data_IF_485416241370
#
_entry.id   IF_485416241370
#
_cell.length_a   1.000
_cell.length_b   1.000
_cell.length_c   1.000
_cell.angle_alpha   90.00
_cell.angle_beta   90.00
_cell.angle_gamma   90.00
#
_symmetry.space_group_name_H-M   'P 1'
#
loop_
_entity.id
_entity.type
_entity.pdbx_description
1 polymer ?
#
# COMPACT_ATOMS: atom_id res chain seq x y z
N UNK A 1 4.61 -10.51 3.50
CA UNK A 1 5.86 -11.61 3.87
C UNK A 1 6.80 -12.02 3.23
N UNK A 2 7.80 -12.38 3.57
CA UNK A 2 9.01 -12.46 2.76
C UNK A 2 8.99 -13.71 1.95
N UNK A 3 8.10 -14.65 2.37
CA UNK A 3 8.22 -16.26 1.75
C UNK A 3 7.26 -16.43 0.47
N UNK A 4 6.12 -15.15 0.67
CA UNK A 4 5.05 -15.56 -0.57
C UNK A 4 5.12 -14.60 -1.61
N UNK A 5 5.25 -13.24 -0.93
CA UNK A 5 5.59 -12.00 -1.75
C UNK A 5 4.05 -11.77 -1.80
N UNK A 6 2.97 -11.72 -1.01
CA UNK A 6 1.86 -11.86 -1.53
C UNK A 6 1.59 -10.04 -1.50
N UNK A 7 0.84 -9.36 -2.08
CA UNK A 7 1.14 -7.88 -2.14
C UNK A 7 -0.52 -7.33 -1.27
N UNK A 8 -0.05 -7.31 -0.59
CA UNK A 8 -1.22 -5.99 0.34
C UNK A 8 -1.52 -4.85 -0.15
N UNK A 9 -2.48 -4.72 -0.59
CA UNK A 9 -2.44 -3.22 -1.72
C UNK A 9 -2.73 -1.78 -0.42
N UNK A 10 -2.45 -0.96 -0.80
CA UNK A 10 -2.52 0.43 0.08
C UNK A 10 -4.21 0.38 -0.31
N UNK A 11 -5.00 0.01 -0.81
CA UNK A 11 -6.49 -0.06 -0.73
C UNK A 11 -7.35 -0.23 0.83
N UNK A 12 -6.53 -1.13 1.26
CA UNK A 12 -6.98 -1.73 2.71
C UNK A 12 -6.60 -0.56 3.79
N UNK A 13 -5.96 0.63 3.64
CA UNK A 13 -5.63 1.30 4.32
C UNK A 13 -6.36 2.43 3.63
N UNK A 14 -6.85 2.45 2.65
CA UNK A 14 -8.25 3.38 2.10
C UNK A 14 -9.25 2.99 2.57
N UNK A 15 -9.75 1.59 3.09
CA UNK A 15 -10.51 0.84 4.00
C UNK A 15 -10.65 1.20 5.21
N UNK A 16 -9.87 1.33 5.47
CA UNK A 16 -10.13 1.76 7.10
C UNK A 16 -8.84 1.51 8.53
N UNK A 17 -8.09 0.44 7.61
CA UNK A 17 -6.24 -0.34 8.12
C UNK A 17 -5.49 0.79 8.85
N UNK A 18 -5.60 0.33 10.22
CA UNK A 18 -4.06 1.04 10.40
C UNK A 18 -2.54 0.39 10.54
N UNK A 19 -1.50 0.99 10.50
CA UNK A 19 -0.28 0.56 10.91
C UNK A 19 0.05 0.02 12.20
N UNK A 20 0.34 -0.96 12.67
CA UNK A 20 0.86 -1.12 13.86
C UNK A 20 2.66 -1.15 13.96
N UNK A 21 3.48 -0.36 14.57
CA UNK A 21 4.48 -0.84 14.77
C UNK A 21 5.05 -2.11 15.74
N UNK A 22 6.00 -2.62 15.41
CA UNK A 22 6.81 -3.83 16.78
C UNK A 22 6.45 -3.22 18.42
N UNK A 23 6.67 -1.48 18.48
CA UNK A 23 6.05 -1.35 20.03
C UNK A 23 4.96 -0.86 20.36
N UNK A 24 4.18 -2.06 19.41
CA UNK A 24 2.35 -1.82 19.31
C UNK A 24 1.60 -0.47 19.28
N UNK A 25 2.63 0.90 18.39
CA UNK A 25 2.09 2.03 18.46
C UNK A 25 1.65 2.21 16.48
N UNK A 26 0.60 3.25 16.61
CA UNK A 26 0.81 3.71 15.07
C UNK A 26 1.81 4.49 14.99
N UNK A 27 2.30 4.62 13.54
CA UNK A 27 3.60 5.82 13.50
C UNK A 27 3.45 6.34 12.41
N UNK A 28 2.61 6.37 11.21
CA UNK A 28 1.85 7.30 10.76
C UNK A 28 0.95 7.58 10.13
N UNK A 29 0.67 8.66 8.83
CA UNK A 29 -0.92 9.01 8.43
C UNK A 29 -0.53 7.52 7.28
N UNK A 30 -1.65 6.54 7.43
CA UNK A 30 -1.67 5.58 6.32
C UNK A 30 -2.24 5.74 5.24
N UNK A 31 -2.65 7.53 4.86
CA UNK A 31 -3.32 7.65 3.98
C UNK A 31 -2.21 9.01 2.68
N UNK A 32 -1.16 8.69 3.73
CA UNK A 32 -0.14 9.55 2.40
C UNK A 32 0.33 8.49 1.36
N UNK A 33 1.01 9.15 0.38
CA UNK A 33 1.44 8.59 -0.84
C UNK A 33 2.33 7.70 -0.44
N UNK A 34 2.48 6.19 -1.33
CA UNK A 34 3.29 5.15 -1.24
C UNK A 34 4.60 5.10 -0.43
N UNK A 35 5.33 6.05 -1.44
CA UNK A 35 6.71 6.19 -1.19
C UNK A 35 6.62 6.98 0.67
N UNK A 36 5.82 7.87 1.01
CA UNK A 36 6.35 8.65 2.02
C UNK A 36 5.57 7.25 3.30
N UNK A 37 4.41 6.63 2.89
CA UNK A 37 3.88 5.31 4.12
C UNK A 37 5.33 4.21 3.95
N UNK A 38 5.93 4.43 2.78
CA UNK A 38 7.11 2.93 2.97
C UNK A 38 8.44 3.46 3.52
N UNK A 39 9.03 4.82 3.37
CA UNK A 39 9.97 5.62 4.03
C UNK A 39 9.43 5.53 5.62
N UNK A 40 8.21 5.99 6.19
CA UNK A 40 7.89 5.76 7.55
C UNK A 40 8.03 4.07 8.03
N UNK A 41 7.51 3.24 7.53
CA UNK A 41 7.74 1.92 7.80
C UNK A 41 9.20 1.50 7.56
N UNK A 42 10.26 1.62 7.04
CA UNK A 42 11.64 1.68 7.03
C UNK A 42 12.46 2.20 8.01
N UNK A 43 11.69 3.08 8.88
CA UNK A 43 12.44 4.08 10.36
C UNK A 43 11.83 2.71 10.93
N UNK A 44 10.64 2.13 11.00
CA UNK A 44 10.20 1.19 12.32
C UNK A 44 11.70 0.06 12.43
N UNK A 45 11.40 -0.17 13.52
CA UNK A 45 12.16 -0.90 14.01
C UNK A 45 12.20 -2.38 13.36
N UNK A 46 13.32 -2.78 12.94
CA UNK A 46 13.12 -4.24 11.88
C UNK A 46 12.54 -4.03 10.48
N UNK A 47 11.82 -2.54 9.93
CA UNK A 47 11.65 -2.28 9.17
C UNK A 47 10.33 -2.74 8.38
N UNK A 48 9.69 -3.16 9.44
CA UNK A 48 8.21 -3.93 9.07
C UNK A 48 6.77 -3.11 9.86
N UNK A 49 5.46 -3.75 9.80
CA UNK A 49 4.25 -3.11 10.61
C UNK A 49 3.36 -4.47 10.20
N UNK A 50 2.17 -4.24 11.20
CA UNK A 50 1.13 -4.95 11.20
C UNK A 50 -0.07 -4.01 10.63
N UNK A 51 -0.86 -3.86 9.39
CA UNK A 51 -1.79 -3.67 8.95
C UNK A 51 -3.13 -4.45 9.58
N UNK A 52 -3.41 -3.83 11.16
CA UNK A 52 -4.19 -3.80 11.77
C UNK A 52 -5.94 -3.51 11.37
N UNK A 53 -6.90 -4.01 11.58
CA UNK A 53 -8.28 -3.56 10.93
C UNK A 53 -9.83 -4.23 11.32
N UNK A 54 -10.83 -4.85 11.43
CA UNK A 54 -11.85 -5.21 11.79
C UNK A 54 -12.55 -6.12 10.70
N UNK A 55 -13.46 -6.44 10.69
CA UNK A 55 -14.58 -7.22 9.81
C UNK A 55 -15.22 -6.52 9.15
N UNK A 56 -15.75 -5.05 9.34
CA UNK A 56 -15.77 -3.96 8.03
C UNK A 56 -15.00 -3.99 7.84
N UNK A 57 -13.74 -3.98 7.74
CA UNK A 57 -12.62 -3.91 6.70
C UNK A 57 -12.73 -4.99 5.56
N UNK A 58 -12.76 -6.25 6.17
CA UNK A 58 -12.44 -7.94 5.96
C UNK A 58 -13.58 -7.80 4.82
N UNK A 59 -15.00 -7.37 4.86
CA UNK A 59 -16.16 -7.64 4.53
C UNK A 59 -16.22 -6.50 3.09
N UNK A 60 -14.99 -5.90 3.27
CA UNK A 60 -14.91 -4.37 1.74
C UNK A 60 -13.81 -5.29 1.48
N UNK A 61 -13.15 -5.94 2.06
CA UNK A 61 -12.11 -6.49 0.85
C UNK A 61 -11.63 -7.70 0.37
N UNK A 62 -12.77 -8.56 -0.08
CA UNK A 62 -13.06 -9.83 -0.77
C UNK A 62 -11.42 -10.93 -0.77
N UNK A 63 -10.33 -9.84 -1.35
CA UNK A 63 -9.32 -10.08 -1.63
C UNK A 63 -8.35 -10.61 -0.53
N UNK A 64 -8.56 -10.15 0.59
CA UNK A 64 -8.02 -10.51 2.35
C UNK A 64 -8.20 -11.80 2.25
N UNK A 65 -9.24 -12.92 2.03
CA UNK A 65 -9.86 -14.27 2.45
C UNK A 65 -8.91 -14.81 1.61
N UNK A 66 -8.52 -14.52 0.43
CA UNK A 66 -8.25 -15.54 -0.31
C UNK A 66 -6.78 -15.39 -0.60
N UNK A 67 -5.96 -14.57 -0.50
CA UNK A 67 -4.65 -13.71 -0.90
C UNK A 67 -4.13 -14.04 1.01
N UNK A 68 -4.36 -13.61 2.03
CA UNK A 68 -3.97 -13.71 3.63
C UNK A 68 -5.18 -14.68 4.52
N UNK A 69 -5.90 -14.41 4.57
CA UNK A 69 -6.79 -15.53 5.86
C UNK A 69 -6.93 -16.94 5.27
N UNK A 70 -7.07 -17.35 4.71
CA UNK A 70 -7.24 -19.02 3.70
C UNK A 70 -5.81 -19.49 3.84
N UNK A 71 -4.67 -18.55 3.48
CA UNK A 71 -3.02 -18.98 3.38
C UNK A 71 -2.52 -18.92 4.96
N UNK A 72 -3.40 -18.47 5.94
CA UNK A 72 -2.30 -18.88 7.12
C UNK A 72 -1.30 -17.14 7.57
N UNK A 73 -1.45 -16.46 6.43
CA UNK A 73 -0.88 -14.99 6.58
C UNK A 73 -1.57 -13.62 7.22
N UNK A 74 -2.75 -14.19 7.76
CA UNK A 74 -3.20 -12.94 8.66
C UNK A 74 -3.20 -13.45 9.95
N UNK A 75 -3.14 -13.01 11.39
CA UNK A 75 -3.51 -13.14 12.47
C UNK A 75 -5.38 -12.63 12.40
N UNK A 76 -5.56 -13.50 13.57
CA UNK A 76 -7.19 -13.23 13.50
C UNK A 76 -7.82 -13.78 15.23
N UNK A 77 -8.31 -12.58 15.40
CA UNK A 77 -8.75 -12.44 16.96
C UNK A 77 -9.91 -12.42 17.05
N UNK A 78 -10.92 -12.92 18.28
CA UNK A 78 -11.91 -11.87 18.59
C UNK A 78 -12.17 -11.23 19.50
N UNK A 79 -10.86 -10.74 19.94
CA UNK A 79 -10.75 -9.45 20.73
C UNK A 79 -9.41 -9.20 20.11
N UNK A 80 -9.41 -7.40 20.72
CA UNK A 80 -8.22 -6.65 20.64
C UNK A 80 -6.72 -7.04 21.41
N UNK A 81 -7.22 -7.57 22.52
CA UNK A 81 -6.36 -8.26 23.78
C UNK A 81 -6.01 -9.33 22.85
N UNK A 82 -6.59 -10.14 22.63
CA UNK A 82 -6.02 -11.84 21.73
C UNK A 82 -5.38 -11.00 20.85
N UNK A 83 -5.88 -10.86 19.89
CA UNK A 83 -4.71 -10.30 18.82
C UNK A 83 -3.45 -9.67 19.14
N UNK A 84 -3.30 -9.26 20.16
CA UNK A 84 -2.34 -8.23 20.36
C UNK A 84 -1.39 -9.49 20.51
N UNK A 85 -2.03 -10.22 21.74
CA UNK A 85 -1.06 -11.61 22.24
C UNK A 85 -0.66 -12.48 20.93
N UNK A 86 -0.88 -12.50 19.84
CA UNK A 86 -0.74 -13.20 18.82
C UNK A 86 0.49 -12.73 18.18
N UNK A 87 0.35 -11.28 18.01
CA UNK A 87 0.88 -10.21 17.30
C UNK A 87 2.52 -10.26 17.57
N UNK A 88 3.57 -10.22 16.95
CA UNK A 88 5.03 -9.92 17.52
C UNK A 88 5.14 -8.67 17.90
N UNK A 89 4.78 -8.22 19.08
CA UNK A 89 4.86 -6.21 19.47
C UNK A 89 4.35 -6.43 20.82
N UNK A 90 4.22 -5.19 21.15
CA UNK A 90 4.48 -4.92 22.57
C UNK A 90 2.60 -4.44 22.68
N UNK A 91 1.84 -6.08 23.36
CA UNK A 91 0.57 -6.36 23.11
C UNK A 91 0.27 -5.43 24.13
N UNK A 92 0.52 -4.61 25.38
CA UNK A 92 -0.12 -3.81 26.20
C UNK A 92 -0.35 -2.36 25.32
N UNK A 93 0.70 -1.68 24.93
CA UNK A 93 1.15 -0.74 23.92
C UNK A 93 -0.47 -0.54 22.76
N UNK A 94 -0.18 -1.71 22.60
CA UNK A 94 -1.15 -1.70 21.25
C UNK A 94 -2.43 -2.30 21.16
N UNK A 95 -3.02 -2.93 22.70
CA UNK A 95 -4.39 -2.65 23.05
C UNK A 95 -5.02 -0.78 23.59
N UNK A 96 -4.15 0.01 24.24
CA UNK A 96 -3.88 1.43 24.48
C UNK A 96 -4.07 2.37 23.64
N UNK A 97 -3.06 1.72 22.39
CA UNK A 97 -3.43 1.96 21.11
C UNK A 97 -4.41 2.21 19.81
N UNK A 98 -5.16 0.93 20.05
CA UNK A 98 -6.12 0.94 19.42
C UNK A 98 -7.29 1.66 20.60
N UNK A 99 -7.75 1.65 21.53
CA UNK A 99 -8.60 2.03 22.79
C UNK A 99 -8.55 3.81 22.30
N UNK A 100 -7.06 4.27 22.26
CA UNK A 100 -7.15 5.71 22.17
C UNK A 100 -7.49 6.11 20.72
N UNK A 101 -6.99 5.32 19.60
CA UNK A 101 -7.78 5.57 18.05
C UNK A 101 -9.37 5.77 18.12
N UNK A 102 -9.92 4.93 18.91
CA UNK A 102 -11.56 4.29 18.37
C UNK A 102 -12.06 5.39 19.60
N UNK A 103 -11.24 5.83 20.22
CA UNK A 103 -11.63 7.08 21.46
C UNK A 103 -12.04 8.35 21.01
N UNK A 104 -10.48 8.77 20.37
CA UNK A 104 -10.47 10.06 19.33
C UNK A 104 -11.92 10.29 18.39
N UNK A 105 -11.80 9.01 17.45
CA UNK A 105 -12.90 9.27 16.48
C UNK A 105 -14.39 9.15 17.08
N UNK A 106 -14.78 8.78 18.50
CA UNK A 106 -16.09 8.74 19.22
C UNK A 106 -16.23 9.98 20.03
N UNK A 107 -14.99 10.63 19.72
CA UNK A 107 -14.84 12.32 20.72
C UNK A 107 -14.99 13.25 19.74
N UNK A 108 -14.96 13.11 18.19
CA UNK A 108 -15.14 14.06 17.51
C UNK A 108 -13.73 14.54 16.91
N UNK A 109 -12.16 14.03 17.90
CA UNK A 109 -10.92 14.38 17.77
C UNK A 109 -10.02 14.37 16.48
N UNK A 110 -9.45 15.46 16.31
CA UNK A 110 -8.31 15.28 15.00
C UNK A 110 -7.32 14.05 15.45
N UNK A 111 -7.09 13.27 14.32
CA UNK A 111 -5.85 12.42 14.19
C UNK A 111 -4.50 12.91 14.70
N UNK A 112 -3.75 12.70 15.35
CA UNK A 112 -2.37 13.15 16.05
C UNK A 112 -1.72 12.88 14.67
N UNK A 113 -1.70 12.02 13.63
CA UNK A 113 -1.28 11.56 12.76
C UNK A 113 -1.24 12.10 11.01
N UNK A 114 -2.62 13.16 11.76
CA UNK A 114 -2.93 14.05 10.43
C UNK A 114 -4.10 13.04 9.43
N UNK A 115 -4.22 11.87 9.49
CA UNK A 115 -5.61 11.17 8.97
C UNK A 115 -6.92 12.12 8.64
N UNK A 116 -6.98 12.57 8.00
CA UNK A 116 -8.76 13.47 7.89
C UNK A 116 -9.66 12.72 7.55
N UNK A 117 -9.50 11.32 6.51
CA UNK A 117 -10.39 10.45 5.67
C UNK A 117 -10.60 9.19 6.28
N UNK A 118 -11.43 8.40 5.82
CA UNK A 118 -11.70 6.76 6.40
C UNK A 118 -10.84 6.53 7.38
N UNK A 119 -11.26 7.27 8.68
CA UNK A 119 -11.27 7.01 10.33
C UNK A 119 -12.03 6.50 10.44
N UNK A 120 -12.48 5.01 10.52
CA UNK A 120 -13.12 3.66 11.04
C UNK A 120 -12.74 3.26 12.58
N UNK A 121 -13.60 3.25 13.08
CA UNK A 121 -13.28 2.32 14.71
C UNK A 121 -12.81 0.72 14.43
N UNK A 122 -12.02 0.83 15.00
CA UNK A 122 -11.72 -0.79 14.63
C UNK A 122 -12.27 -1.54 15.83
N UNK A 123 -13.80 -1.97 16.11
CA UNK A 123 -14.68 -2.40 16.85
C UNK A 123 -15.29 -4.01 16.54
N UNK A 124 -15.55 -3.78 15.48
CA UNK A 124 -16.73 -5.07 14.83
C UNK A 124 -15.53 -6.28 14.85
N UNK A 125 -15.88 -6.95 15.97
CA UNK A 125 -14.99 -8.42 15.41
C UNK A 125 -15.15 -9.06 14.18
N UNK A 126 -14.57 -10.10 13.83
CA UNK A 126 -13.24 -10.86 14.31
C UNK A 126 -11.99 -9.48 13.87
N UNK A 127 -11.26 -9.38 14.73
CA UNK A 127 -10.10 -8.44 14.33
C UNK A 127 -8.71 -9.16 13.61
N UNK A 128 -8.23 -8.37 12.35
CA UNK A 128 -7.15 -8.82 11.77
C UNK A 128 -5.63 -8.44 11.79
N UNK A 129 -4.63 -9.27 11.99
CA UNK A 129 -3.65 -8.07 11.73
C UNK A 129 -2.56 -9.19 10.42
N UNK A 130 -1.74 -8.45 9.66
CA UNK A 130 -1.21 -8.47 8.57
C UNK A 130 -0.06 -8.69 8.76
N UNK A 131 1.01 -9.28 8.74
CA UNK A 131 2.37 -8.48 8.66
C UNK A 131 3.03 -8.28 7.15
N UNK A 132 3.41 -7.16 7.42
CA UNK A 132 3.81 -5.89 6.35
C UNK A 132 5.22 -5.27 6.16
N UNK A 133 5.50 -5.58 5.05
CA UNK A 133 6.78 -4.59 4.97
C UNK A 133 6.50 -3.70 3.26
N UNK A 134 7.87 -2.90 3.70
CA UNK A 134 7.93 -1.99 2.11
C UNK A 134 8.26 -3.07 0.70
N UNK A 135 7.54 -2.76 -0.27
CA UNK A 135 7.99 -3.77 -1.06
C UNK A 135 7.71 -2.77 -2.32
N UNK A 136 8.91 -3.05 -3.51
CA UNK A 136 8.80 -2.65 -5.27
C UNK A 136 7.82 -3.33 -5.76
N UNK A 137 6.71 -2.19 -6.17
CA UNK A 137 5.96 -3.38 -6.65
C UNK A 137 5.71 -2.32 -8.94
N UNK A 138 6.07 -1.57 -8.62
CA UNK A 138 6.01 -0.78 -9.98
C UNK A 138 7.42 0.64 -9.61
N UNK A 139 8.32 0.47 -11.26
CA UNK A 139 8.91 1.76 -11.21
C UNK A 139 8.07 2.50 -11.73
N UNK A 140 8.72 4.51 -11.24
CA UNK A 140 7.91 5.23 -11.75
C UNK A 140 8.74 5.81 -12.86
N UNK A 141 10.37 5.97 -12.66
CA UNK A 141 11.33 6.00 -13.96
C UNK A 141 11.73 5.07 -14.69
N UNK A 142 12.08 5.50 -15.79
CA UNK A 142 12.37 4.90 -16.68
C UNK A 142 13.15 5.37 -18.14
N UNK A 143 12.85 4.50 -19.53
CA UNK A 143 13.15 5.26 -20.30
C UNK A 143 12.68 6.47 -21.04
N UNK A 144 13.18 7.51 -21.17
CA UNK A 144 12.53 8.66 -21.84
C UNK A 144 11.53 8.48 -22.97
N UNK A 145 10.59 8.66 -23.27
CA UNK A 145 10.28 8.45 -25.08
C UNK A 145 9.53 9.69 -25.33
N UNK A 146 9.29 10.14 -26.65
CA UNK A 146 8.41 11.10 -26.91
C UNK A 146 6.68 10.34 -27.37
N UNK A 147 5.70 11.16 -27.93
CA UNK A 147 4.41 11.04 -28.30
C UNK A 147 4.54 10.06 -28.96
N UNK A 148 5.49 9.43 -30.06
CA UNK A 148 5.66 8.76 -30.64
C UNK A 148 6.12 7.01 -29.98
N UNK A 149 6.02 7.23 -28.86
CA UNK A 149 6.72 5.85 -28.13
C UNK A 149 8.26 5.49 -28.46
N UNK A 150 9.07 6.65 -29.43
CA UNK A 150 10.47 6.26 -29.97
C UNK A 150 11.21 6.67 -28.39
N UNK A 151 12.22 5.86 -27.85
CA UNK A 151 13.02 6.29 -26.75
C UNK A 151 14.28 7.15 -27.43
N UNK A 152 14.64 8.39 -26.48
CA UNK A 152 15.25 9.59 -26.12
C UNK A 152 16.47 9.02 -25.45
N UNK A 153 17.62 9.78 -26.71
CA UNK A 153 19.12 9.67 -25.43
C UNK A 153 18.82 10.62 -24.57
N UNK A 154 20.56 11.00 -24.39
CA UNK A 154 20.61 11.91 -22.99
C UNK A 154 20.44 13.04 -23.66
N UNK A 155 20.17 13.86 -25.26
CA UNK A 155 20.42 14.84 -26.23
C UNK A 155 18.80 15.40 -26.14
N UNK A 156 17.79 14.22 -26.00
CA UNK A 156 16.47 14.58 -26.28
C UNK A 156 16.09 14.04 -27.47
N UNK A 157 16.86 13.71 -28.29
CA UNK A 157 16.76 12.86 -29.54
C UNK A 157 16.10 11.63 -29.36
N UNK A 158 15.53 11.31 -30.51
CA UNK A 158 15.29 10.15 -30.59
C UNK A 158 16.04 9.02 -31.56
N UNK A 159 15.82 7.82 -30.83
CA UNK A 159 16.96 6.83 -31.26
C UNK A 159 16.39 6.12 -32.16
N UNK A 160 16.65 5.91 -33.54
CA UNK A 160 15.84 5.30 -34.63
C UNK A 160 16.02 4.14 -34.60
N UNK A 161 14.27 3.43 -34.63
CA UNK A 161 13.91 1.93 -34.86
C UNK A 161 13.78 1.73 -33.32
N UNK A 162 13.90 2.29 -32.12
CA UNK A 162 14.30 2.11 -30.74
C UNK A 162 12.55 2.66 -30.12
N UNK A 163 11.56 1.25 -29.74
CA UNK A 163 10.72 1.85 -28.88
C UNK A 163 10.33 1.26 -27.57
N UNK A 164 9.68 2.34 -27.22
CA UNK A 164 9.40 1.54 -25.43
C UNK A 164 8.35 2.11 -25.27
N UNK A 165 7.53 1.20 -24.33
CA UNK A 165 5.99 1.12 -23.42
C UNK A 165 5.89 0.73 -22.10
N UNK A 166 5.35 0.68 -21.62
CA UNK A 166 4.68 0.35 -20.31
C UNK A 166 5.61 0.55 -18.93
N UNK A 167 5.64 -0.31 -18.08
CA UNK A 167 6.59 0.00 -16.77
C UNK A 167 8.03 0.31 -16.99
N UNK A 168 8.44 -0.15 -17.98
CA UNK A 168 10.11 0.46 -18.68
C UNK A 168 10.17 1.68 -19.10
N UNK A 169 9.05 2.71 -19.57
CA UNK A 169 9.09 3.95 -19.29
C UNK A 169 8.83 5.00 -18.71
N UNK A 170 9.79 5.91 -18.43
CA UNK A 170 9.58 6.85 -17.44
C UNK A 170 8.79 8.54 -17.58
N UNK A 171 8.02 9.14 -16.97
CA UNK A 171 7.95 10.43 -17.04
C UNK A 171 6.06 10.66 -17.37
N UNK A 172 5.32 9.62 -17.18
CA UNK A 172 4.05 9.06 -17.88
C UNK A 172 3.16 9.67 -16.15
N UNK A 173 3.41 8.64 -15.34
CA UNK A 173 3.01 8.47 -13.69
C UNK A 173 3.55 9.57 -13.19
N UNK A 174 4.23 10.26 -13.55
CA UNK A 174 5.11 11.39 -12.49
C UNK A 174 6.09 10.39 -11.37
N UNK A 175 5.89 10.99 -9.90
CA UNK A 175 6.31 10.13 -8.71
C UNK A 175 5.65 9.47 -8.21
N UNK A 176 4.77 9.19 -8.41
CA UNK A 176 3.43 8.52 -8.14
C UNK A 176 2.26 7.96 -8.32
N UNK A 177 2.21 6.56 -9.22
CA UNK A 177 1.52 6.48 -10.58
C UNK A 177 0.03 6.20 -9.19
N UNK A 178 -1.43 6.90 -9.90
CA UNK A 178 -2.42 6.08 -9.19
C UNK A 178 -2.75 4.80 -9.66
N UNK A 179 -3.03 4.14 -8.24
CA UNK A 179 -3.64 2.30 -8.71
C UNK A 179 -4.66 2.35 -9.75
N UNK A 180 -4.30 1.21 -10.64
CA UNK A 180 -5.02 0.58 -12.11
C UNK A 180 -4.12 1.24 -12.69
N UNK A 181 -3.82 2.98 -13.24
CA UNK A 181 -3.21 3.30 -13.95
C UNK A 181 -2.07 2.45 -14.89
N UNK A 182 -1.65 1.77 -15.04
CA UNK A 182 -0.59 0.61 -15.32
C UNK A 182 -1.31 0.05 -16.60
N UNK A 183 -2.39 -0.36 -16.36
CA UNK A 183 -3.41 -1.15 -17.37
C UNK A 183 -3.69 -0.16 -18.41
N UNK A 184 -4.11 0.95 -18.06
CA UNK A 184 -4.59 2.29 -18.95
C UNK A 184 -2.99 2.07 -19.65
N UNK A 185 -1.68 2.59 -19.24
CA UNK A 185 -0.82 2.82 -19.69
C UNK A 185 0.24 2.03 -20.79
N UNK A 186 -0.44 1.09 -20.32
CA UNK A 186 0.34 -0.76 -21.50
C UNK A 186 -0.68 -0.84 -22.16
N UNK A 187 -1.76 -0.46 -22.41
CA UNK A 187 -2.86 -0.43 -23.62
C UNK A 187 -2.77 0.52 -24.36
N UNK A 188 -2.64 1.99 -24.22
CA UNK A 188 -2.55 3.18 -24.84
C UNK A 188 -0.95 3.05 -25.45
N UNK A 189 0.16 2.94 -24.95
CA UNK A 189 1.46 2.88 -25.43
C UNK A 189 2.16 1.80 -25.82
N UNK A 190 1.74 0.83 -25.31
CA UNK A 190 2.03 -0.19 -26.36
C UNK A 190 0.74 -0.49 -27.63
N UNK A 191 -0.09 -0.12 -27.95
CA UNK A 191 -0.57 0.49 -29.20
C UNK A 191 0.10 1.39 -29.99
N UNK A 192 0.19 2.36 -29.52
CA UNK A 192 0.96 3.22 -29.78
C UNK A 192 2.13 3.20 -31.04
N UNK A 193 3.29 2.25 -29.65
CA UNK A 193 4.51 1.92 -30.05
C UNK A 193 4.95 0.64 -31.58
N UNK A 194 3.37 -0.04 -31.33
CA UNK A 194 3.20 -0.94 -32.12
C UNK A 194 3.00 -0.29 -33.84
N UNK A 195 2.10 1.18 -33.58
CA UNK A 195 1.48 1.68 -34.71
C UNK A 195 2.86 2.58 -35.40
N UNK A 196 3.69 3.44 -34.37
CA UNK A 196 5.01 3.86 -34.36
C UNK A 196 5.86 2.65 -34.90
N UNK A 197 6.03 1.49 -34.69
CA UNK A 197 6.76 0.91 -34.87
C UNK A 197 7.01 0.05 -36.92
N UNK A 198 5.85 0.66 -37.66
CA UNK A 198 5.00 -0.25 -38.40
C UNK A 198 5.21 0.81 -39.72
N UNK A 199 5.22 2.17 -39.20
CA UNK A 199 5.49 3.39 -40.05
C UNK A 199 6.22 3.99 -40.90
#
# INVERSE_FOLDING_TARGET
EQATATLLSEGIRGDGAVLINKDGQRFTNELLTRDKVSAAEWEQPEGWAYAVFDKKVYDSNKSVESKFVSKGLALVADTIEKLGQLMDTDSETFVETIATYNDAIANGEDDPMGREKARESIVDAPFYAIKVAPGIHHTMGGLRINTDTEVLNADGEAIPGLFAAGEVTGGIHGGNRLGGNAICDINVFGHQAAMSALA
#
